data_IF_948983168350
#
_entry.id   IF_948983168350
#
_cell.length_a   1.000
_cell.length_b   1.000
_cell.length_c   1.000
_cell.angle_alpha   90.00
_cell.angle_beta   90.00
_cell.angle_gamma   90.00
#
_symmetry.space_group_name_H-M   'P 1'
#
loop_
_entity.id
_entity.type
_entity.pdbx_description
1 polymer ?
#
# COMPACT_ATOMS: atom_id res chain seq x y z
N UNK A 1 6.62 19.16 -20.35
CA UNK A 1 6.42 17.83 -19.41
C UNK A 1 5.85 18.26 -18.04
N UNK A 2 4.69 17.62 -18.15
CA UNK A 2 3.89 16.96 -17.08
C UNK A 2 4.81 16.38 -15.90
N UNK A 3 5.44 16.80 -15.15
CA UNK A 3 6.03 16.09 -13.36
C UNK A 3 5.36 14.43 -13.08
N UNK A 4 5.25 13.95 -13.85
CA UNK A 4 4.51 12.69 -13.33
C UNK A 4 4.26 12.27 -11.98
N UNK A 5 2.93 13.15 -11.96
CA UNK A 5 2.08 13.24 -10.63
C UNK A 5 2.52 12.07 -9.51
N UNK A 6 4.14 12.60 -8.36
CA UNK A 6 4.56 12.21 -7.36
C UNK A 6 3.20 11.63 -6.61
N UNK A 7 2.64 10.58 -6.94
CA UNK A 7 2.08 10.12 -5.69
C UNK A 7 2.15 9.66 -4.39
N UNK A 8 2.10 10.13 -3.60
CA UNK A 8 3.30 11.11 -2.25
C UNK A 8 2.84 10.24 -1.58
N UNK A 9 2.98 8.91 -0.84
CA UNK A 9 3.12 8.23 0.09
C UNK A 9 2.44 8.81 1.47
N UNK A 10 2.77 9.84 1.61
CA UNK A 10 2.19 10.40 2.89
C UNK A 10 0.98 11.12 2.27
N UNK A 11 0.64 10.77 1.30
CA UNK A 11 -1.22 10.92 1.14
C UNK A 11 -1.91 9.81 1.38
N UNK A 12 -1.28 8.95 1.12
CA UNK A 12 -1.46 7.45 1.52
C UNK A 12 -2.30 7.08 2.74
N UNK A 13 -0.84 7.10 3.50
CA UNK A 13 -0.66 7.56 5.25
C UNK A 13 -2.13 8.50 5.61
N UNK A 14 -1.96 9.67 5.16
CA UNK A 14 -3.31 10.37 5.81
C UNK A 14 -4.39 10.08 5.78
N UNK A 15 -4.83 9.56 4.43
CA UNK A 15 -6.31 9.12 4.20
C UNK A 15 -5.97 7.67 5.11
N UNK A 16 -5.21 6.53 5.09
CA UNK A 16 -5.73 5.92 6.59
C UNK A 16 -5.68 6.15 7.79
N UNK A 17 -5.26 7.70 8.01
CA UNK A 17 -5.67 8.12 9.21
C UNK A 17 -6.51 8.63 9.44
N UNK A 18 -7.31 9.25 8.33
CA UNK A 18 -8.39 9.60 8.26
C UNK A 18 -9.61 8.74 8.22
N UNK A 19 -9.37 7.39 7.61
CA UNK A 19 -9.90 6.16 7.37
C UNK A 19 -10.13 5.39 9.40
N UNK A 20 -9.12 5.45 10.06
CA UNK A 20 -9.45 4.99 11.32
C UNK A 20 -9.88 6.25 12.21
N UNK A 21 -9.67 7.37 12.51
CA UNK A 21 -10.93 8.27 12.45
C UNK A 21 -11.98 8.61 12.11
N UNK A 22 -12.73 7.84 10.87
CA UNK A 22 -13.94 8.04 10.69
C UNK A 22 -14.89 7.15 11.17
N UNK A 23 -15.84 7.47 11.62
CA UNK A 23 -17.19 7.26 12.48
C UNK A 23 -18.31 6.47 11.68
N UNK A 24 -18.06 7.54 10.55
CA UNK A 24 -19.33 7.74 9.93
C UNK A 24 -19.88 6.67 8.44
N UNK A 25 -20.45 6.06 8.63
CA UNK A 25 -20.62 4.70 7.08
C UNK A 25 -19.97 5.34 6.09
N UNK A 26 -20.69 6.84 5.21
CA UNK A 26 -20.71 7.51 4.04
C UNK A 26 -19.41 7.96 4.07
N UNK A 27 -18.53 8.32 5.08
CA UNK A 27 -17.17 8.81 5.25
C UNK A 27 -16.29 7.66 4.68
N UNK A 28 -16.29 6.34 5.66
CA UNK A 28 -15.49 5.87 5.55
C UNK A 28 -15.53 4.81 4.50
N UNK A 29 -16.77 4.91 3.43
CA UNK A 29 -17.03 4.51 1.84
C UNK A 29 -15.71 5.72 0.78
N UNK A 30 -16.14 7.01 1.53
CA UNK A 30 -15.86 7.73 0.70
C UNK A 30 -13.77 7.58 0.59
N UNK A 31 -13.33 7.54 1.90
CA UNK A 31 -12.06 6.89 2.34
C UNK A 31 -11.47 6.51 1.84
N UNK A 32 -12.11 4.96 1.47
CA UNK A 32 -11.84 3.53 1.02
C UNK A 32 -11.54 3.91 -0.37
N UNK A 33 -12.62 4.40 -1.32
CA UNK A 33 -12.18 5.18 -2.34
C UNK A 33 -10.91 5.57 -2.59
N UNK A 34 -10.88 6.71 -2.27
CA UNK A 34 -9.41 7.37 -2.11
C UNK A 34 -8.17 6.62 -2.09
N UNK A 35 -8.36 5.62 -1.28
CA UNK A 35 -6.85 5.18 -0.80
C UNK A 35 -7.29 3.96 -2.03
N UNK A 36 -8.09 3.29 -2.14
CA UNK A 36 -7.75 2.33 -3.81
C UNK A 36 -7.57 2.84 -4.45
N UNK A 37 -8.02 4.36 -5.20
CA UNK A 37 -7.70 5.14 -6.47
C UNK A 37 -6.20 5.55 -5.80
N UNK A 38 -5.60 5.83 -5.04
CA UNK A 38 -4.15 6.09 -4.76
C UNK A 38 -3.52 4.54 -5.34
N UNK A 39 -4.06 3.36 -4.42
CA UNK A 39 -3.21 2.34 -5.05
C UNK A 39 -3.15 2.13 -6.27
N UNK A 40 -4.58 2.37 -7.20
CA UNK A 40 -4.49 1.64 -8.45
C UNK A 40 -3.70 3.11 -9.75
N UNK A 41 -3.57 3.99 -8.79
CA UNK A 41 -3.39 5.59 -9.99
C UNK A 41 -1.43 4.49 -8.96
N UNK A 42 -0.72 4.32 -8.72
CA UNK A 42 0.56 3.41 -8.36
C UNK A 42 0.51 2.30 -9.05
N UNK A 43 -0.12 1.42 -9.12
CA UNK A 43 -0.14 -0.05 -9.70
C UNK A 43 0.01 0.35 -11.19
N UNK A 44 -0.91 1.21 -11.48
CA UNK A 44 -0.59 1.43 -13.17
C UNK A 44 0.48 2.53 -13.81
N UNK A 45 1.35 2.91 -12.88
CA UNK A 45 2.44 3.84 -13.16
C UNK A 45 3.62 2.63 -13.05
N UNK A 46 3.81 1.23 -12.20
CA UNK A 46 4.97 0.68 -11.58
C UNK A 46 4.23 -0.42 -12.65
N UNK A 47 3.37 -0.88 -13.19
CA UNK A 47 3.22 -2.01 -14.10
C UNK A 47 1.93 -1.53 -15.48
N UNK A 48 2.48 -0.71 -16.29
CA UNK A 48 1.64 -0.80 -17.13
C UNK A 48 0.90 -1.06 -18.05
N UNK A 49 1.61 -2.56 -18.49
CA UNK A 49 1.43 -3.72 -18.83
C UNK A 49 0.17 -4.32 -18.35
N UNK A 50 -0.57 -4.22 -17.28
CA UNK A 50 -1.11 -5.15 -16.19
C UNK A 50 -2.09 -5.17 -17.36
N UNK A 51 -2.97 -6.38 -17.28
CA UNK A 51 -4.15 -6.51 -18.05
C UNK A 51 -5.33 -5.58 -17.17
N UNK A 52 -6.07 -4.55 -18.26
CA UNK A 52 -7.33 -4.24 -18.21
C UNK A 52 -8.05 -4.57 -16.95
N UNK A 53 -8.59 -4.04 -15.88
CA UNK A 53 -9.86 -4.89 -14.90
C UNK A 53 -9.15 -5.77 -14.01
N UNK A 54 -8.20 -5.85 -13.93
CA UNK A 54 -7.11 -6.62 -12.52
C UNK A 54 -6.97 -5.35 -11.30
N UNK A 55 -6.56 -4.39 -11.58
CA UNK A 55 -6.42 -3.40 -10.78
C UNK A 55 -6.79 -3.15 -9.73
N UNK A 56 -8.24 -3.21 -9.34
CA UNK A 56 -9.10 -2.82 -8.37
C UNK A 56 -9.01 -4.04 -7.19
N UNK A 57 -9.59 -5.38 -7.53
CA UNK A 57 -9.02 -6.62 -6.59
C UNK A 57 -7.66 -6.85 -6.39
N UNK A 58 -6.74 -6.25 -7.52
CA UNK A 58 -5.20 -6.81 -7.01
C UNK A 58 -5.00 -5.59 -5.61
N UNK A 59 -5.47 -4.47 -6.55
CA UNK A 59 -5.17 -3.33 -5.05
C UNK A 59 -5.99 -3.72 -3.84
N UNK A 60 -6.91 -3.95 -3.91
CA UNK A 60 -7.79 -3.86 -2.73
C UNK A 60 -6.84 -5.44 -1.43
N UNK A 61 -6.98 -6.56 -2.75
CA UNK A 61 -6.33 -7.26 -2.06
C UNK A 61 -4.69 -7.19 -1.34
N UNK A 62 -3.51 -6.71 -1.98
CA UNK A 62 -2.76 -5.68 -0.85
C UNK A 62 -3.46 -5.22 -0.16
N UNK A 63 -4.42 -4.40 -0.13
CA UNK A 63 -4.44 -3.09 0.94
C UNK A 63 -4.60 -3.79 2.24
N UNK A 64 -5.66 -5.02 2.19
CA UNK A 64 -6.42 -5.81 2.83
C UNK A 64 -4.98 -6.41 3.68
N UNK A 65 -4.08 -6.99 2.98
CA UNK A 65 -3.23 -8.04 3.38
C UNK A 65 -2.21 -7.39 4.58
N UNK A 66 -2.03 -5.57 3.81
CA UNK A 66 -1.01 -4.96 4.73
C UNK A 66 -1.64 -4.62 5.61
N UNK A 67 -2.82 -4.43 5.93
CA UNK A 67 -4.03 -4.39 7.02
C UNK A 67 -3.54 -4.96 8.11
N UNK A 68 -3.22 -6.13 7.96
CA UNK A 68 -3.47 -7.92 8.46
C UNK A 68 -1.99 -7.78 8.50
N UNK A 69 -1.02 -7.52 7.85
CA UNK A 69 0.58 -7.47 8.45
C UNK A 69 1.03 -6.54 9.21
N UNK A 70 -0.24 -4.93 9.32
CA UNK A 70 0.50 -4.14 10.07
C UNK A 70 -0.53 -4.21 11.16
N UNK A 71 -1.35 -5.13 11.21
CA UNK A 71 -2.09 -5.47 12.50
C UNK A 71 -1.37 -6.53 13.75
N UNK A 72 -0.75 -7.69 12.78
CA UNK A 72 0.51 -8.37 13.10
C UNK A 72 1.80 -7.80 14.07
N UNK A 73 2.19 -7.34 13.39
CA UNK A 73 3.39 -6.48 13.86
C UNK A 73 3.05 -5.98 14.93
N UNK A 74 1.65 -5.33 15.10
CA UNK A 74 1.81 -4.67 16.75
C UNK A 74 1.38 -5.71 17.84
N UNK A 75 1.32 -6.75 17.26
CA UNK A 75 0.78 -7.86 18.27
C UNK A 75 2.47 -8.03 18.75
N UNK A 76 3.23 -8.52 17.94
CA UNK A 76 4.61 -8.91 18.32
C UNK A 76 5.69 -7.90 17.80
N UNK A 77 5.83 -6.68 19.11
CA UNK A 77 6.70 -5.93 18.68
C UNK A 77 8.18 -6.24 18.34
N UNK A 78 9.06 -7.51 19.55
CA UNK A 78 10.25 -7.80 18.75
C UNK A 78 10.31 -8.40 17.82
N UNK A 79 9.92 -8.17 16.61
CA UNK A 79 9.99 -8.61 15.31
C UNK A 79 10.10 -7.21 14.21
N UNK A 80 9.78 -5.90 14.95
CA UNK A 80 9.73 -4.95 14.34
C UNK A 80 11.16 -4.34 13.47
N UNK A 81 11.76 -4.46 14.17
CA UNK A 81 12.99 -3.77 14.21
C UNK A 81 13.59 -3.63 12.57
N UNK A 82 13.59 -4.97 11.73
CA UNK A 82 14.70 -5.34 10.89
C UNK A 82 13.66 -4.91 9.34
N UNK A 83 12.32 -4.60 9.52
CA UNK A 83 11.92 -4.60 8.12
C UNK A 83 11.26 -2.83 7.84
N UNK A 84 10.82 -2.35 9.03
CA UNK A 84 10.49 -1.04 9.34
C UNK A 84 11.11 0.28 9.32
N UNK A 85 11.47 1.30 8.48
CA UNK A 85 12.19 2.44 9.04
C UNK A 85 11.89 3.00 10.21
N UNK A 86 13.29 3.08 11.13
CA UNK A 86 13.16 4.24 12.12
C UNK A 86 12.01 5.25 12.58
N UNK A 87 12.17 5.91 11.51
CA UNK A 87 11.29 7.28 11.28
C UNK A 87 9.64 6.20 11.24
N UNK A 88 9.10 5.27 10.56
CA UNK A 88 8.16 5.54 10.79
C UNK A 88 7.53 4.49 12.23
N UNK A 89 8.63 3.80 12.96
CA UNK A 89 8.29 3.42 13.86
C UNK A 89 8.42 4.32 14.78
N UNK A 90 9.08 5.76 14.97
CA UNK A 90 8.79 6.70 15.48
C UNK A 90 6.91 7.63 15.82
N UNK A 91 6.57 7.25 14.08
CA UNK A 91 5.29 7.47 13.76
C UNK A 91 4.33 7.39 14.07
N UNK A 92 4.02 5.78 14.35
CA UNK A 92 3.34 4.71 15.15
C UNK A 92 3.37 5.10 16.17
N UNK A 93 4.85 5.01 17.48
CA UNK A 93 4.70 5.31 18.71
C UNK A 93 3.93 6.89 18.67
N UNK A 94 4.21 7.95 18.20
CA UNK A 94 3.56 9.10 18.18
C UNK A 94 1.97 9.29 18.11
N UNK A 95 1.08 8.39 16.70
CA UNK A 95 -0.23 8.34 16.25
C UNK A 95 -1.16 7.68 17.00
N UNK A 96 -0.10 6.68 18.09
CA UNK A 96 -1.34 5.69 19.11
C UNK A 96 -1.57 4.62 18.18
N UNK A 97 -2.28 3.42 18.72
CA UNK A 97 -2.34 2.11 18.06
C UNK A 97 -3.22 2.17 17.01
N UNK A 98 -4.61 3.09 17.17
CA UNK A 98 -4.92 2.69 15.53
C UNK A 98 -4.47 3.11 14.72
N UNK A 99 -4.59 4.57 14.62
CA UNK A 99 -3.59 5.29 13.43
C UNK A 99 -2.49 4.77 13.09
N UNK A 100 -1.65 4.69 13.82
CA UNK A 100 -0.23 3.52 13.49
C UNK A 100 -0.11 2.38 12.93
N UNK A 101 -1.37 1.40 13.24
CA UNK A 101 -1.40 0.83 12.00
C UNK A 101 -1.86 0.79 10.65
N UNK A 102 -2.86 1.97 10.76
CA UNK A 102 -3.17 2.28 9.60
C UNK A 102 -1.87 3.35 8.67
N UNK A 103 -1.02 3.63 9.36
CA UNK A 103 0.14 4.30 8.74
C UNK A 103 1.08 3.08 8.18
N UNK A 104 1.04 2.27 8.82
CA UNK A 104 1.89 1.53 9.02
C UNK A 104 1.57 0.18 7.52
N UNK A 105 -0.25 0.11 7.54
CA UNK A 105 -0.72 -0.33 6.80
C UNK A 105 -0.60 -0.20 5.04
N UNK A 106 -0.67 0.95 5.53
CA UNK A 106 -0.34 2.26 4.10
C UNK A 106 1.00 2.05 3.54
N UNK A 107 2.17 2.17 4.44
CA UNK A 107 3.38 1.65 4.51
C UNK A 107 3.68 0.76 3.39
N UNK A 108 3.30 -0.76 4.35
CA UNK A 108 3.48 -1.91 3.47
C UNK A 108 2.30 -2.24 2.32
N UNK A 109 1.32 -1.97 1.90
CA UNK A 109 0.92 -1.91 0.64
C UNK A 109 1.59 -1.32 -0.27
N UNK A 110 2.02 -0.06 -0.13
CA UNK A 110 3.26 0.71 -1.11
C UNK A 110 4.04 0.13 -1.35
N UNK A 111 4.91 -0.55 -0.62
CA UNK A 111 6.22 -1.47 -1.04
C UNK A 111 5.42 -2.53 -1.74
N UNK A 112 4.49 -3.36 -1.26
CA UNK A 112 4.19 -4.73 -1.72
C UNK A 112 3.89 -4.43 -3.20
N UNK A 113 3.24 -3.22 -3.78
CA UNK A 113 2.90 -2.84 -5.11
C UNK A 113 3.87 -2.84 -6.02
N UNK A 114 5.28 -2.05 -5.04
CA UNK A 114 6.57 -2.19 -6.02
C UNK A 114 7.08 -3.40 -6.13
N UNK A 115 7.07 -4.20 -4.68
CA UNK A 115 7.64 -5.57 -4.99
C UNK A 115 7.22 -6.79 -6.10
N UNK A 116 5.46 -6.65 -6.22
CA UNK A 116 4.82 -7.73 -7.28
C UNK A 116 5.00 -6.93 -8.35
N UNK A 117 4.88 -5.64 -8.51
CA UNK A 117 5.44 -4.96 -9.80
C UNK A 117 6.96 -5.06 -10.52
N UNK A 118 7.91 -5.56 -9.64
CA UNK A 118 9.34 -5.70 -9.89
C UNK A 118 8.88 -7.22 -10.56
N UNK A 119 8.22 -8.18 -9.95
CA UNK A 119 8.20 -9.61 -9.77
C UNK A 119 7.40 -9.88 -10.96
N UNK A 120 6.40 -9.26 -11.34
CA UNK A 120 5.61 -9.29 -12.71
C UNK A 120 6.22 -8.94 -13.54
N UNK A 121 7.15 -7.93 -13.72
CA UNK A 121 8.36 -7.73 -14.71
C UNK A 121 9.44 -8.59 -15.04
N UNK A 122 9.90 -9.20 -14.14
CA UNK A 122 10.80 -9.99 -13.69
C UNK A 122 10.55 -11.43 -14.94
N UNK A 123 8.72 -11.77 -14.03
CA UNK A 123 8.33 -13.34 -14.75
C UNK A 123 8.40 -13.00 -16.37
N UNK A 124 7.56 -11.94 -16.83
CA UNK A 124 7.36 -11.44 -18.39
C UNK A 124 8.50 -11.50 -19.00
N UNK A 125 9.54 -11.10 -18.09
CA UNK A 125 10.99 -10.87 -19.03
C UNK A 125 11.60 -12.38 -19.27
N UNK A 126 11.21 -13.39 -18.48
CA UNK A 126 11.98 -14.50 -18.13
C UNK A 126 11.06 -15.67 -19.67
N UNK A 127 9.64 -15.45 -19.60
CA UNK A 127 8.85 -15.91 -20.71
C UNK A 127 9.51 -15.12 -22.13
N UNK A 128 9.60 -14.73 -22.37
CA UNK A 128 10.20 -13.71 -23.17
C UNK A 128 11.49 -14.62 -23.71
N UNK A 129 12.28 -15.23 -23.10
CA UNK A 129 13.70 -15.50 -23.13
C UNK A 129 13.74 -16.88 -23.25
N UNK A 130 12.96 -17.65 -22.92
CA UNK A 130 12.57 -19.27 -23.00
C UNK A 130 12.43 -19.59 -24.68
N UNK A 131 13.94 -20.15 -24.75
CA UNK A 131 13.89 -20.28 -26.27
C UNK A 131 12.45 -21.73 -26.52
N UNK A 132 12.09 -21.46 -28.09
CA UNK A 132 10.92 -22.86 -28.15
C UNK A 132 11.78 -23.84 -28.61
#
# INVERSE_FOLDING_TARGET
MQKPNSIRLWRLMWWSVRLAWAHNKKTRYRVRMRISEFLMNRWRFLAPESPPGLDWPLCQAIWLGSLLAARSLWRSPGRQESHIPRRLLWLFRLLGTGSGRAVAGAYLAWIRLAELAEESRRVGDSWRHTPS
#
